data_IF_637932973225
#
_entry.id   IF_637932973225
#
_cell.length_a   1.000
_cell.length_b   1.000
_cell.length_c   1.000
_cell.angle_alpha   90.00
_cell.angle_beta   90.00
_cell.angle_gamma   90.00
#
_symmetry.space_group_name_H-M   'P 1'
#
loop_
_entity.id
_entity.type
_entity.pdbx_description
1 polymer ?
#
# COMPACT_ATOMS: atom_id res chain seq x y z
N UNK A 1 -14.26 -5.04 5.72
CA UNK A 1 -12.71 -5.17 5.55
C UNK A 1 -12.37 -4.73 3.93
N UNK A 2 -10.89 -5.23 3.67
CA UNK A 2 -10.35 -5.35 2.79
C UNK A 2 -9.41 -6.64 2.39
N UNK A 3 -9.20 -7.02 1.44
CA UNK A 3 -8.09 -7.61 0.85
C UNK A 3 -7.29 -7.59 -0.03
N UNK A 4 -5.92 -8.33 -0.29
CA UNK A 4 -5.20 -8.29 -1.36
C UNK A 4 -5.45 -9.85 -2.07
N UNK A 5 -5.98 -9.62 -3.59
CA UNK A 5 -6.39 -10.86 -4.22
C UNK A 5 -6.52 -10.47 -5.70
N UNK A 6 -6.39 -11.39 -7.07
CA UNK A 6 -6.72 -11.89 -7.72
C UNK A 6 -7.75 -12.72 -8.19
N UNK A 7 -7.97 -13.80 -7.18
CA UNK A 7 -8.87 -14.88 -7.25
C UNK A 7 -9.73 -14.91 -6.22
N UNK A 8 -11.11 -14.84 -6.59
CA UNK A 8 -11.90 -15.58 -5.30
C UNK A 8 -12.79 -16.56 -5.38
N UNK A 9 -12.52 -17.27 -4.32
CA UNK A 9 -13.33 -18.28 -4.60
C UNK A 9 -14.73 -18.20 -3.96
N UNK A 10 -15.78 -18.67 -3.80
CA UNK A 10 -17.45 -18.82 -3.94
C UNK A 10 -18.30 -19.44 -4.08
N UNK A 11 -18.59 -20.43 -2.80
CA UNK A 11 -19.20 -21.75 -2.86
C UNK A 11 -20.32 -20.94 -2.23
N UNK A 12 -21.16 -22.50 -2.48
CA UNK A 12 -22.94 -22.66 -2.01
C UNK A 12 -23.80 -21.20 -2.74
N UNK A 13 -23.58 -21.21 -4.19
CA UNK A 13 -24.35 -20.55 -4.83
C UNK A 13 -25.76 -21.58 -5.42
N UNK A 14 -26.78 -20.65 -5.47
CA UNK A 14 -28.30 -21.60 -5.91
C UNK A 14 -27.97 -21.33 -7.29
N UNK A 15 -27.62 -20.27 -8.01
CA UNK A 15 -27.66 -20.29 -9.49
C UNK A 15 -26.24 -19.99 -9.45
N UNK A 16 -25.48 -20.32 -11.30
CA UNK A 16 -24.34 -19.80 -11.86
C UNK A 16 -24.31 -18.42 -11.95
N UNK A 17 -23.08 -18.26 -11.45
CA UNK A 17 -22.07 -16.26 -11.59
C UNK A 17 -22.17 -16.36 -12.76
N UNK A 18 -22.55 -14.69 -13.57
CA UNK A 18 -21.77 -14.62 -14.48
C UNK A 18 -21.21 -13.32 -14.54
N UNK A 19 -20.58 -12.61 -15.56
CA UNK A 19 -19.84 -11.35 -15.11
C UNK A 19 -20.19 -10.48 -14.65
N UNK A 20 -21.86 -9.97 -14.55
CA UNK A 20 -22.05 -8.83 -13.99
C UNK A 20 -22.43 -9.51 -12.47
N UNK A 21 -22.27 -10.68 -11.76
CA UNK A 21 -22.70 -11.24 -10.59
C UNK A 21 -21.88 -10.57 -9.57
N UNK A 22 -20.46 -10.29 -10.03
CA UNK A 22 -19.29 -9.72 -9.17
C UNK A 22 -18.20 -8.61 -9.65
N UNK A 23 -18.08 -7.69 -9.14
CA UNK A 23 -17.23 -6.41 -9.25
C UNK A 23 -15.94 -6.39 -8.07
N UNK A 24 -14.68 -6.56 -8.53
CA UNK A 24 -14.01 -5.95 -7.70
C UNK A 24 -14.29 -4.30 -7.45
N UNK A 25 -13.75 -4.12 -6.21
CA UNK A 25 -13.90 -2.50 -6.02
C UNK A 25 -12.61 -2.53 -5.68
N UNK A 26 -11.80 -1.35 -6.25
CA UNK A 26 -10.38 -1.06 -5.60
C UNK A 26 -10.27 -0.10 -4.90
N UNK A 27 -9.75 -0.27 -3.81
CA UNK A 27 -9.85 0.71 -2.94
C UNK A 27 -8.36 1.16 -2.05
N UNK A 28 -8.12 2.36 -2.37
CA UNK A 28 -6.67 3.13 -1.59
C UNK A 28 -6.59 4.42 -1.03
N UNK A 29 -5.81 5.07 -0.91
CA UNK A 29 -6.43 6.60 -0.28
C UNK A 29 -6.51 6.88 -1.93
N UNK A 30 -6.69 8.61 -2.23
CA UNK A 30 -7.24 8.95 -2.92
C UNK A 30 -6.27 10.17 -3.55
N UNK A 31 -4.90 9.80 -3.40
CA UNK A 31 -4.24 10.63 -4.11
C UNK A 31 -4.09 11.01 -5.50
N UNK A 32 -3.76 12.33 -5.46
CA UNK A 32 -3.60 12.50 -7.27
C UNK A 32 -2.53 11.87 -7.91
N UNK A 33 -2.79 11.19 -9.31
CA UNK A 33 -1.57 10.82 -10.49
C UNK A 33 -0.94 11.74 -10.33
N UNK A 34 0.39 12.01 -10.54
CA UNK A 34 1.84 12.37 -11.15
C UNK A 34 2.49 12.32 -12.14
N UNK A 35 2.55 10.33 -12.09
CA UNK A 35 3.87 10.22 -12.95
C UNK A 35 3.05 8.91 -13.95
N UNK A 36 3.77 8.82 -15.26
CA UNK A 36 3.28 8.07 -16.18
C UNK A 36 4.69 7.61 -16.82
N UNK A 37 4.75 6.35 -17.51
CA UNK A 37 5.81 5.87 -18.20
C UNK A 37 5.98 5.25 -19.11
N UNK A 38 5.98 5.17 -20.77
CA UNK A 38 5.91 4.18 -21.71
C UNK A 38 7.13 4.10 -22.42
N UNK A 39 7.34 3.24 -23.14
CA UNK A 39 8.69 2.52 -24.04
C UNK A 39 8.38 1.54 -24.74
N UNK A 40 9.43 1.59 -25.99
CA UNK A 40 9.12 0.17 -26.71
C UNK A 40 9.23 -1.00 -26.35
N UNK A 41 9.83 -1.09 -24.78
CA UNK A 41 10.20 -2.20 -24.48
C UNK A 41 8.57 -2.88 -23.65
N UNK A 42 8.12 -4.07 -24.22
CA UNK A 42 6.63 -3.75 -23.40
C UNK A 42 6.83 -4.66 -22.33
N UNK A 43 8.08 -5.13 -21.71
CA UNK A 43 8.44 -6.11 -20.30
C UNK A 43 8.23 -5.00 -19.16
N UNK A 44 8.90 -3.51 -19.82
CA UNK A 44 9.69 -2.31 -19.11
C UNK A 44 8.14 -1.38 -18.31
N UNK A 45 7.37 -1.49 -19.99
CA UNK A 45 5.65 -1.24 -19.47
C UNK A 45 4.47 -1.95 -18.49
N UNK A 46 5.24 -3.09 -18.72
CA UNK A 46 4.47 -4.45 -17.53
C UNK A 46 4.85 -4.54 -16.41
N UNK A 47 6.56 -4.38 -16.34
CA UNK A 47 6.87 -3.61 -14.43
C UNK A 47 6.20 -1.84 -13.83
N UNK A 48 6.70 -1.16 -14.82
CA UNK A 48 6.02 -0.02 -14.48
C UNK A 48 4.84 -0.28 -13.94
N UNK A 49 3.47 -0.65 -14.96
CA UNK A 49 2.05 -0.86 -14.37
C UNK A 49 2.35 -1.92 -13.00
N UNK A 50 2.96 -2.72 -13.31
CA UNK A 50 3.29 -3.76 -11.48
C UNK A 50 2.92 -3.08 -10.36
N UNK A 51 4.74 -1.84 -10.75
CA UNK A 51 4.88 -1.10 -9.54
C UNK A 51 3.66 -0.03 -8.87
N UNK A 52 3.05 0.62 -10.00
CA UNK A 52 1.83 1.22 -9.78
C UNK A 52 0.83 0.43 -9.39
N UNK A 53 0.20 -0.92 -9.33
CA UNK A 53 -0.58 -1.79 -9.13
C UNK A 53 -0.04 -2.12 -7.77
N UNK A 54 1.00 -2.36 -6.97
CA UNK A 54 1.94 -2.54 -5.83
C UNK A 54 1.61 -1.24 -4.81
N UNK A 55 1.49 -0.10 -5.59
CA UNK A 55 1.77 1.01 -4.60
C UNK A 55 0.39 1.29 -4.02
N UNK A 56 -0.63 0.97 -5.18
CA UNK A 56 -2.00 1.02 -5.06
C UNK A 56 -2.79 0.37 -3.87
N UNK A 57 -2.06 -0.78 -3.85
CA UNK A 57 -2.41 -2.10 -3.01
C UNK A 57 -1.82 -1.65 -1.50
N UNK A 58 -0.69 -0.67 -1.58
CA UNK A 58 -0.37 -0.47 -0.17
C UNK A 58 -0.09 1.31 0.30
N UNK A 59 -1.27 1.94 -0.32
CA UNK A 59 -1.20 3.14 -0.27
C UNK A 59 -3.01 3.05 0.74
N UNK A 60 -3.10 2.40 1.88
CA UNK A 60 -4.28 2.27 2.26
C UNK A 60 -4.45 3.55 3.51
N UNK A 61 -4.60 4.33 3.89
CA UNK A 61 -4.24 5.21 5.46
C UNK A 61 -2.88 5.02 5.91
N UNK A 62 -2.24 4.15 5.55
CA UNK A 62 -0.61 3.49 5.75
C UNK A 62 0.10 3.43 4.56
N UNK A 63 1.30 4.09 4.54
CA UNK A 63 2.36 3.20 3.22
C UNK A 63 2.53 1.74 4.08
N UNK A 64 1.61 0.67 3.66
CA UNK A 64 1.78 -0.77 4.04
C UNK A 64 2.74 -2.01 3.46
N UNK A 65 3.65 -2.80 4.02
CA UNK A 65 4.31 -4.01 3.48
C UNK A 65 3.22 -4.67 2.48
N UNK A 66 2.45 -5.01 2.46
CA UNK A 66 1.47 -5.72 1.85
C UNK A 66 -0.40 -6.37 2.15
N UNK A 67 -0.96 -5.63 1.50
CA UNK A 67 -2.26 -5.78 1.58
C UNK A 67 -3.21 -7.65 1.84
N UNK A 68 -2.32 -8.44 1.86
CA UNK A 68 -3.50 -9.07 1.86
C UNK A 68 -2.83 -10.69 3.35
N UNK A 69 -1.96 -10.17 3.79
CA UNK A 69 -1.68 -11.76 4.88
C UNK A 69 -2.32 -10.14 6.24
N UNK A 70 -1.76 -10.73 7.32
CA UNK A 70 -1.89 -10.50 8.76
C UNK A 70 -1.10 -9.88 9.64
N UNK A 71 -0.74 -8.64 8.41
CA UNK A 71 0.84 -7.74 8.79
C UNK A 71 0.09 -6.50 8.54
N UNK A 72 -0.13 -5.82 7.19
CA UNK A 72 -0.48 -4.88 6.81
C UNK A 72 -0.03 -3.49 7.63
N UNK A 73 1.55 -3.49 7.78
CA UNK A 73 2.11 -2.74 9.00
C UNK A 73 2.78 -1.56 7.97
N UNK A 74 2.61 -0.36 8.79
CA UNK A 74 3.57 0.56 8.04
C UNK A 74 5.35 0.63 8.35
N UNK A 75 5.83 -0.71 7.79
CA UNK A 75 7.04 -0.95 7.76
C UNK A 75 8.23 0.42 6.79
N UNK A 76 8.77 0.81 8.33
CA UNK A 76 9.70 2.39 8.19
C UNK A 76 10.99 1.99 6.70
N UNK A 77 11.10 1.08 6.75
CA UNK A 77 11.90 0.62 5.85
C UNK A 77 11.63 0.32 4.22
N UNK A 78 10.26 -0.38 4.23
CA UNK A 78 9.83 -0.61 3.05
C UNK A 78 9.42 1.25 2.36
N UNK A 79 9.07 1.67 3.21
CA UNK A 79 8.68 3.18 2.24
C UNK A 79 9.55 4.20 2.39
N UNK A 80 10.81 3.97 3.21
CA UNK A 80 12.06 4.78 2.84
C UNK A 80 12.66 4.10 1.72
N UNK A 81 12.66 3.36 0.94
CA UNK A 81 13.44 3.07 -0.31
C UNK A 81 12.54 3.12 -1.05
N UNK A 82 11.04 3.02 -1.06
CA UNK A 82 9.91 3.30 -2.29
C UNK A 82 9.66 4.83 -2.37
N UNK A 83 9.80 5.41 -1.31
CA UNK A 83 9.05 7.07 -1.37
C UNK A 83 8.99 8.14 -2.55
N UNK A 84 11.13 8.00 -2.78
CA UNK A 84 10.67 8.45 -4.68
C UNK A 84 10.06 7.65 -5.80
N UNK A 85 10.16 6.43 -5.48
CA UNK A 85 9.28 5.76 -7.00
C UNK A 85 7.63 6.45 -6.59
N UNK A 86 7.61 6.47 -5.17
CA UNK A 86 6.07 6.64 -4.76
C UNK A 86 5.56 8.17 -5.10
N UNK A 87 6.41 9.00 -4.92
CA UNK A 87 6.60 10.58 -5.17
C UNK A 87 6.47 10.52 -6.87
N UNK A 88 7.22 10.07 -7.56
CA UNK A 88 7.15 10.53 -9.24
C UNK A 88 5.61 9.54 -9.27
N UNK A 89 5.04 8.67 -8.66
CA UNK A 89 3.91 8.09 -9.32
C UNK A 89 2.66 8.88 -9.01
N UNK A 90 2.74 9.38 -7.47
CA UNK A 90 1.59 10.30 -6.86
C UNK A 90 1.88 11.08 -6.14
N UNK A 91 1.02 12.21 -5.60
CA UNK A 91 0.78 13.18 -5.19
C UNK A 91 0.95 12.47 -3.93
N UNK A 92 2.30 12.12 -3.04
CA UNK A 92 2.31 11.62 -1.66
C UNK A 92 2.78 12.50 -0.32
N UNK A 93 2.49 14.36 -0.89
CA UNK A 93 2.72 14.94 0.20
C UNK A 93 2.06 15.09 1.38
N UNK A 94 0.89 15.08 1.55
CA UNK A 94 0.10 14.87 2.71
C UNK A 94 -0.03 13.26 3.34
N UNK A 95 -0.13 12.57 1.89
CA UNK A 95 -0.07 11.19 2.77
C UNK A 95 1.32 10.69 3.36
N UNK A 96 2.29 11.01 3.07
CA UNK A 96 3.54 10.72 4.06
C UNK A 96 3.85 11.42 4.79
N UNK A 97 3.29 13.33 5.03
CA UNK A 97 3.61 14.12 5.81
C UNK A 97 2.55 13.60 6.88
N UNK A 98 1.44 13.20 6.70
CA UNK A 98 0.10 12.68 8.07
C UNK A 98 1.44 11.81 8.87
N UNK A 99 1.35 10.79 7.87
CA UNK A 99 2.38 9.15 8.26
C UNK A 99 3.45 10.07 8.99
N UNK A 100 4.53 10.78 8.90
CA UNK A 100 5.54 11.06 9.01
C UNK A 100 5.56 11.66 10.67
N UNK A 101 4.04 12.03 10.96
CA UNK A 101 3.81 13.28 11.83
C UNK A 101 3.64 12.06 12.97
N UNK A 102 2.87 10.79 13.12
CA UNK A 102 2.89 9.39 13.44
C UNK A 102 4.49 9.27 13.97
N UNK A 103 5.41 8.89 12.87
CA UNK A 103 6.57 8.46 13.12
C UNK A 103 7.47 9.01 14.25
N UNK A 104 7.12 10.46 14.31
CA UNK A 104 8.22 11.54 14.87
C UNK A 104 7.38 10.96 16.25
N UNK A 105 6.09 11.24 16.37
CA UNK A 105 5.33 10.99 17.66
C UNK A 105 6.22 9.42 18.16
N UNK A 106 5.70 8.96 17.97
CA UNK A 106 6.86 7.17 18.13
C UNK A 106 7.92 7.08 18.53
N UNK A 107 8.95 7.99 18.20
CA UNK A 107 10.34 8.20 18.14
C UNK A 107 10.58 8.96 19.10
N UNK A 108 9.68 10.18 19.59
CA UNK A 108 9.41 10.79 20.63
C UNK A 108 9.25 10.01 22.12
N UNK A 109 8.75 8.93 21.93
CA UNK A 109 7.99 7.64 22.87
C UNK A 109 9.24 6.57 23.13
N UNK A 110 9.74 6.54 22.11
CA UNK A 110 10.99 5.18 22.47
C UNK A 110 12.16 5.80 22.95
N UNK A 111 12.46 4.63 23.88
CA UNK A 111 13.89 5.19 25.14
C UNK A 111 15.19 5.13 23.42
N UNK A 112 15.64 6.19 24.16
CA UNK A 112 17.04 7.02 22.91
C UNK A 112 16.25 6.83 21.68
N UNK A 113 15.54 7.58 21.32
CA UNK A 113 14.95 8.24 20.06
C UNK A 113 15.26 7.32 19.18
N UNK A 114 15.29 5.99 18.92
CA UNK A 114 15.08 5.22 18.20
C UNK A 114 13.38 4.89 17.53
N UNK A 115 13.10 5.24 16.00
CA UNK A 115 12.53 5.18 15.52
C UNK A 115 12.15 3.50 15.14
N UNK A 116 10.80 3.19 15.45
CA UNK A 116 10.19 2.03 15.43
C UNK A 116 10.47 1.18 14.11
N UNK A 117 10.32 -0.53 13.73
CA UNK A 117 10.34 -1.01 12.81
C UNK A 117 8.80 -0.64 11.99
N UNK A 118 7.60 -0.38 12.37
CA UNK A 118 6.47 -0.28 12.34
C UNK A 118 5.98 0.96 12.61
N UNK A 119 5.33 1.83 12.56
CA UNK A 119 4.45 3.17 12.63
C UNK A 119 3.05 2.98 11.75
N UNK A 120 1.93 2.72 12.71
CA UNK A 120 2.20 3.05 14.35
C UNK A 120 2.99 1.52 14.63
N UNK A 121 3.54 1.61 15.80
CA UNK A 121 4.05 1.02 16.37
C UNK A 121 3.17 -0.38 17.81
N UNK A 122 2.87 -1.52 16.27
CA UNK A 122 2.03 -2.49 17.11
C UNK A 122 3.00 -3.51 17.79
N UNK A 123 4.06 -3.74 17.63
CA UNK A 123 5.06 -5.11 17.89
C UNK A 123 5.57 -4.67 19.19
N UNK A 124 5.40 -3.14 20.36
CA UNK A 124 5.98 -2.77 21.30
C UNK A 124 5.24 -4.16 22.21
N UNK A 125 5.26 -5.78 22.52
CA UNK A 125 5.89 -5.97 23.81
C UNK A 125 5.91 -7.59 23.82
N UNK A 126 7.45 -6.93 23.79
CA UNK A 126 8.20 -8.65 23.86
C UNK A 126 9.41 -8.54 24.40
#
# INVERSE_FOLDING_TARGET
TFHGFRYVQIDGMAEPLDRESLRAVVIHSDMRRTGWFDCSHPGLNRLHENALWSMRGNFLSLPTDCPQRDERLGWTGDIQVFAPAASFLYDTGAFLSSWLIDLAIEQGHADGGVVPFVVPNVLSDA
#
